data_IF_856308926118
#
_entry.id   IF_856308926118
#
_cell.length_a   1.000
_cell.length_b   1.000
_cell.length_c   1.000
_cell.angle_alpha   90.00
_cell.angle_beta   90.00
_cell.angle_gamma   90.00
#
_symmetry.space_group_name_H-M   'P 1'
#
loop_
_entity.id
_entity.type
_entity.pdbx_description
1 polymer ?
#
# COMPACT_ATOMS: atom_id res chain seq x y z
N UNK A 1 3.15 -58.61 -11.97
CA UNK A 1 3.84 -57.20 -12.35
C UNK A 1 2.43 -56.66 -12.08
N UNK A 2 2.48 -55.28 -10.77
CA UNK A 2 1.71 -54.58 -10.97
C UNK A 2 2.18 -53.36 -11.25
N UNK A 3 1.28 -53.18 -12.55
CA UNK A 3 1.60 -51.61 -13.09
C UNK A 3 1.26 -50.36 -12.13
N UNK A 4 2.40 -49.62 -12.22
CA UNK A 4 1.92 -48.69 -11.40
C UNK A 4 1.39 -47.42 -12.07
N UNK A 5 -0.12 -46.77 -12.11
CA UNK A 5 -0.51 -45.83 -12.06
C UNK A 5 -0.13 -44.84 -11.62
N UNK A 6 0.62 -43.76 -12.47
CA UNK A 6 1.45 -43.17 -12.14
C UNK A 6 0.86 -42.13 -11.43
N UNK A 7 0.10 -41.21 -10.55
CA UNK A 7 -0.38 -40.29 -10.08
C UNK A 7 0.25 -39.12 -11.31
N UNK A 8 -0.56 -37.75 -11.54
CA UNK A 8 -0.37 -36.51 -12.33
C UNK A 8 0.95 -36.30 -11.43
N UNK A 9 2.23 -35.70 -12.02
CA UNK A 9 2.94 -35.51 -11.18
C UNK A 9 2.11 -33.73 -10.56
N UNK A 10 1.90 -33.76 -9.71
CA UNK A 10 1.94 -32.19 -9.14
C UNK A 10 3.05 -31.67 -9.42
N UNK A 11 3.60 -31.00 -10.80
CA UNK A 11 4.46 -30.10 -11.16
C UNK A 11 4.35 -29.05 -10.27
N UNK A 12 5.41 -28.52 -9.67
CA UNK A 12 5.46 -26.89 -9.35
C UNK A 12 5.84 -26.29 -11.01
N UNK A 13 5.11 -26.06 -11.32
CA UNK A 13 5.17 -25.11 -12.95
C UNK A 13 6.06 -24.08 -12.12
N UNK A 14 6.68 -24.14 -12.24
CA UNK A 14 7.01 -22.27 -12.25
C UNK A 14 6.83 -21.37 -13.49
N UNK A 15 5.97 -21.01 -13.28
CA UNK A 15 5.06 -20.07 -14.41
C UNK A 15 6.27 -18.60 -14.63
N UNK A 16 7.25 -19.32 -15.22
CA UNK A 16 8.76 -18.51 -15.31
C UNK A 16 8.46 -17.96 -17.02
N UNK A 17 7.65 -17.50 -17.98
CA UNK A 17 7.33 -17.53 -18.93
C UNK A 17 6.27 -16.19 -19.01
N UNK A 18 6.65 -14.44 -19.87
CA UNK A 18 6.07 -13.77 -20.05
C UNK A 18 4.65 -13.99 -20.73
N UNK A 19 3.79 -15.13 -20.15
CA UNK A 19 2.41 -15.21 -20.83
C UNK A 19 1.46 -13.84 -20.55
N UNK A 20 0.94 -13.36 -22.42
CA UNK A 20 -0.29 -12.79 -21.50
C UNK A 20 -1.18 -13.36 -21.32
N UNK A 21 -2.26 -13.17 -20.54
CA UNK A 21 -3.43 -14.24 -20.16
C UNK A 21 -4.67 -13.59 -20.75
N UNK A 22 -4.74 -13.91 -21.55
CA UNK A 22 -6.63 -12.90 -22.23
C UNK A 22 -7.55 -13.39 -21.57
N UNK A 23 -7.55 -14.42 -20.81
CA UNK A 23 -8.61 -14.73 -19.70
C UNK A 23 -8.34 -14.67 -18.49
N UNK A 24 -9.74 -14.51 -17.11
CA UNK A 24 -9.37 -14.63 -15.91
C UNK A 24 -8.79 -15.63 -15.38
N UNK A 25 -7.11 -15.36 -14.60
CA UNK A 25 -6.79 -16.62 -13.83
C UNK A 25 -7.34 -16.62 -12.54
N UNK A 26 -7.25 -17.92 -12.01
CA UNK A 26 -8.07 -18.12 -10.50
C UNK A 26 -6.88 -18.87 -9.59
N UNK A 27 -6.19 -18.26 -8.80
CA UNK A 27 -4.72 -18.85 -8.23
C UNK A 27 -5.84 -19.25 -6.53
N UNK A 28 -5.85 -20.36 -5.93
CA UNK A 28 -6.17 -20.67 -4.88
C UNK A 28 -4.69 -21.29 -3.89
N UNK A 29 -4.34 -20.79 -3.41
CA UNK A 29 -3.23 -20.79 -2.79
C UNK A 29 -2.39 -19.91 -2.05
N UNK A 30 -1.44 -20.14 -1.04
CA UNK A 30 -0.91 -18.80 -0.36
C UNK A 30 0.73 -18.47 -1.31
N UNK A 31 0.69 -17.15 -1.12
CA UNK A 31 2.02 -16.51 -2.00
C UNK A 31 3.21 -16.21 -1.05
N UNK A 32 4.00 -17.05 -1.09
CA UNK A 32 5.57 -16.87 -0.06
C UNK A 32 6.41 -15.75 -0.59
N UNK A 33 5.91 -13.96 -0.32
CA UNK A 33 7.37 -13.17 -1.38
C UNK A 33 5.98 -11.87 -1.30
N UNK A 34 6.26 -11.00 -2.50
CA UNK A 34 5.64 -10.10 -3.01
C UNK A 34 5.02 -10.09 -3.60
N UNK A 35 3.87 -9.41 -3.62
CA UNK A 35 2.97 -9.81 -4.78
C UNK A 35 2.74 -8.24 -4.90
N UNK A 36 3.14 -7.42 -6.57
CA UNK A 36 2.83 -6.40 -7.41
C UNK A 36 1.69 -6.80 -8.44
N UNK A 37 0.32 -5.92 -8.33
CA UNK A 37 -0.41 -5.69 -8.95
C UNK A 37 0.01 -4.20 -9.65
N UNK A 38 -0.26 -4.05 -10.97
CA UNK A 38 -0.07 -2.60 -11.49
C UNK A 38 -1.35 -2.08 -11.85
N UNK A 39 -2.71 -2.73 -11.61
CA UNK A 39 -4.08 -2.11 -11.53
C UNK A 39 -4.16 -2.48 -9.92
N UNK A 40 -5.96 -2.65 -10.58
CA UNK A 40 -6.99 -2.43 -9.17
C UNK A 40 -6.93 -3.39 -8.41
N UNK A 41 -6.52 -3.75 -7.01
CA UNK A 41 -6.84 -4.97 -6.38
C UNK A 41 -8.25 -4.22 -5.38
N UNK A 42 -9.06 -5.72 -5.39
CA UNK A 42 -9.91 -5.97 -4.62
C UNK A 42 -10.17 -6.97 -3.53
N UNK A 43 -10.28 -6.28 -2.35
CA UNK A 43 -10.18 -7.66 -1.58
C UNK A 43 -11.53 -7.04 -0.85
N UNK A 44 -11.59 -8.61 0.18
CA UNK A 44 -12.59 -8.23 1.36
C UNK A 44 -12.51 -8.05 2.54
N UNK A 45 -10.93 -7.93 3.14
CA UNK A 45 -10.19 -7.49 4.22
C UNK A 45 -8.68 -7.61 4.34
N UNK A 46 -8.07 -6.67 4.70
CA UNK A 46 -7.00 -6.33 4.43
C UNK A 46 -5.67 -6.58 5.82
N UNK A 47 -5.55 -7.43 6.07
CA UNK A 47 -4.92 -7.94 7.78
C UNK A 47 -3.28 -7.70 7.50
N UNK A 48 -2.78 -6.68 8.30
CA UNK A 48 -1.40 -6.32 8.01
C UNK A 48 -0.88 -6.75 9.76
N UNK A 49 0.33 -7.95 9.63
CA UNK A 49 0.96 -7.84 11.04
C UNK A 49 1.61 -7.07 11.37
N UNK A 50 1.11 -6.70 12.56
CA UNK A 50 1.33 -5.46 13.43
C UNK A 50 2.32 -5.64 14.87
N UNK A 51 2.37 -6.51 15.52
CA UNK A 51 2.71 -7.02 16.57
C UNK A 51 4.07 -6.08 17.14
N UNK A 52 4.16 -5.88 18.29
CA UNK A 52 5.09 -5.60 18.39
C UNK A 52 6.57 -5.55 18.53
N UNK A 53 6.87 -7.06 18.93
CA UNK A 53 7.22 -8.04 18.74
C UNK A 53 8.44 -7.94 17.13
N UNK A 54 7.77 -7.35 16.38
CA UNK A 54 8.30 -7.27 14.99
C UNK A 54 8.75 -5.94 14.70
N UNK A 55 8.54 -5.27 15.74
CA UNK A 55 9.18 -3.85 15.68
C UNK A 55 10.22 -3.29 16.88
N UNK A 56 11.09 -2.22 16.62
CA UNK A 56 12.18 -2.04 17.36
C UNK A 56 12.23 -0.05 17.43
N UNK A 57 13.00 0.41 18.26
CA UNK A 57 13.12 1.69 18.20
C UNK A 57 12.12 2.76 18.05
N UNK A 58 10.92 2.46 18.09
CA UNK A 58 9.47 3.30 17.62
C UNK A 58 9.50 4.45 19.06
N UNK A 59 9.79 5.61 18.14
CA UNK A 59 9.46 7.21 18.73
C UNK A 59 8.56 7.37 18.29
N UNK A 60 7.21 8.35 19.02
CA UNK A 60 6.56 9.00 18.88
C UNK A 60 5.81 9.67 17.43
N UNK A 61 5.20 9.87 17.10
CA UNK A 61 5.20 11.12 15.64
C UNK A 61 4.96 12.21 16.88
N UNK A 62 5.69 13.03 16.32
CA UNK A 62 5.19 14.92 17.01
C UNK A 62 5.11 15.95 16.41
N UNK A 63 4.75 17.37 16.32
CA UNK A 63 4.25 18.04 15.57
C UNK A 63 3.31 17.71 14.49
N UNK A 64 2.22 16.36 14.75
CA UNK A 64 1.30 15.92 13.68
C UNK A 64 0.38 17.00 13.32
N UNK A 65 0.09 18.32 13.71
CA UNK A 65 -0.96 19.16 13.06
C UNK A 65 -0.09 19.85 12.13
N UNK A 66 0.87 20.28 11.82
CA UNK A 66 2.26 20.59 11.22
C UNK A 66 2.37 20.23 9.71
N UNK A 67 2.76 18.68 10.24
CA UNK A 67 2.66 17.49 9.40
C UNK A 67 1.11 17.40 8.66
N UNK A 68 0.31 17.43 9.34
CA UNK A 68 -1.03 17.14 8.40
C UNK A 68 -1.32 18.57 7.58
N UNK A 69 -1.24 19.49 7.74
CA UNK A 69 -1.34 21.09 7.07
C UNK A 69 -0.69 20.97 5.61
N UNK A 70 0.56 19.97 5.30
CA UNK A 70 1.07 20.03 4.62
C UNK A 70 0.31 19.21 3.30
N UNK A 71 -0.20 18.01 4.16
CA UNK A 71 -1.11 16.87 3.59
C UNK A 71 -2.58 17.70 2.56
N UNK A 72 -2.65 17.29 1.37
CA UNK A 72 -3.48 18.15 0.83
C UNK A 72 -4.32 16.83 -0.19
N UNK A 73 -5.64 16.65 0.28
CA UNK A 73 -6.82 15.99 -0.13
C UNK A 73 -7.14 16.48 -1.93
N UNK A 74 -7.09 15.32 -3.06
CA UNK A 74 -7.19 15.68 -4.45
C UNK A 74 -8.09 15.01 -4.77
N UNK A 75 -8.86 16.01 -5.63
CA UNK A 75 -9.75 14.80 -6.23
C UNK A 75 -8.61 14.70 -7.90
N UNK A 76 -8.83 13.79 -8.59
CA UNK A 76 -8.06 13.31 -9.23
C UNK A 76 -8.32 12.48 -10.62
N UNK A 77 -8.08 12.33 -11.64
CA UNK A 77 -7.85 11.10 -12.83
C UNK A 77 -6.68 10.11 -12.51
N UNK A 78 -7.23 9.04 -12.35
CA UNK A 78 -5.91 8.28 -12.58
C UNK A 78 -6.40 7.12 -14.11
N UNK A 79 -5.06 7.16 -14.69
CA UNK A 79 -4.52 6.49 -15.72
C UNK A 79 -5.21 5.20 -15.85
N UNK A 80 -5.92 4.86 -16.40
CA UNK A 80 -5.83 2.90 -16.60
C UNK A 80 -4.98 2.17 -17.55
N UNK A 81 -4.58 1.19 -17.53
CA UNK A 81 -3.80 0.54 -18.55
C UNK A 81 -4.30 0.33 -19.61
N UNK A 82 -5.77 0.69 -20.18
CA UNK A 82 -6.46 0.69 -21.35
C UNK A 82 -6.12 2.24 -21.81
N UNK A 83 -5.62 3.68 -21.38
CA UNK A 83 -5.73 4.37 -21.51
C UNK A 83 -6.72 5.67 -21.19
N UNK A 84 -7.71 4.77 -20.80
CA UNK A 84 -9.18 5.32 -19.95
C UNK A 84 -8.34 6.12 -18.88
N UNK A 85 -9.08 7.05 -18.49
CA UNK A 85 -9.55 8.25 -17.01
C UNK A 85 -10.44 7.75 -16.32
N UNK A 86 -10.44 7.57 -14.87
CA UNK A 86 -11.25 7.26 -14.17
C UNK A 86 -10.80 8.69 -13.43
N UNK A 87 -11.77 8.61 -12.32
CA UNK A 87 -11.90 9.48 -11.05
C UNK A 87 -12.10 8.91 -9.86
N UNK A 88 -11.26 9.46 -9.44
CA UNK A 88 -10.56 9.34 -7.79
C UNK A 88 -9.79 10.09 -7.16
N UNK A 89 -9.76 10.06 -5.90
CA UNK A 89 -9.24 10.57 -4.48
C UNK A 89 -8.12 10.29 -3.82
N UNK A 90 -7.44 10.94 -2.77
CA UNK A 90 -6.54 10.38 -2.51
C UNK A 90 -5.54 11.66 -2.10
N UNK A 91 -4.25 11.78 -1.68
CA UNK A 91 -3.29 11.98 -1.64
C UNK A 91 -1.98 12.39 -2.26
N UNK A 92 -1.39 13.55 -2.37
CA UNK A 92 0.17 13.16 -3.72
C UNK A 92 1.13 12.79 -2.89
N UNK A 93 2.16 11.48 -2.99
CA UNK A 93 2.90 11.24 -2.41
C UNK A 93 4.41 12.56 -2.50
N UNK A 94 4.16 13.48 -2.98
CA UNK A 94 4.94 14.29 -3.04
C UNK A 94 4.85 15.71 -1.72
N UNK A 95 3.49 15.50 -1.19
CA UNK A 95 3.02 16.30 0.07
C UNK A 95 3.82 15.60 1.06
N UNK A 96 3.13 14.22 0.66
CA UNK A 96 3.28 12.98 1.85
C UNK A 96 4.96 13.02 2.61
N UNK A 97 5.85 13.11 1.48
CA UNK A 97 7.02 13.37 1.10
C UNK A 97 7.73 14.57 1.93
N UNK A 98 6.87 15.44 1.58
CA UNK A 98 7.63 16.62 2.76
C UNK A 98 7.14 16.70 4.19
N UNK A 99 6.03 16.51 4.79
CA UNK A 99 5.44 15.48 5.44
C UNK A 99 6.01 14.85 6.82
N UNK A 100 6.34 13.47 5.82
CA UNK A 100 7.03 12.46 7.03
C UNK A 100 7.70 11.55 5.80
N UNK A 101 8.88 11.88 5.33
CA UNK A 101 9.68 10.69 4.04
C UNK A 101 9.26 9.20 4.42
N UNK A 102 9.18 8.96 5.71
CA UNK A 102 8.52 7.76 6.42
C UNK A 102 7.47 7.01 5.10
N UNK A 103 6.77 7.99 5.06
CA UNK A 103 5.27 7.55 4.37
C UNK A 103 5.63 6.85 3.07
N UNK A 104 6.40 7.45 2.33
CA UNK A 104 6.91 7.17 0.94
C UNK A 104 8.11 6.36 0.69
N UNK A 105 7.62 5.40 -0.44
CA UNK A 105 8.72 4.65 -1.15
C UNK A 105 8.96 5.00 -2.34
N UNK A 106 10.16 4.87 -2.86
CA UNK A 106 10.10 4.50 -4.18
C UNK A 106 10.50 3.59 -4.75
N UNK A 107 10.20 3.57 -6.04
CA UNK A 107 10.31 2.25 -6.96
C UNK A 107 10.25 2.78 -8.36
N UNK A 108 11.02 2.02 -9.31
CA UNK A 108 11.13 1.97 -10.57
C UNK A 108 9.67 1.25 -11.43
N UNK A 109 9.22 1.82 -11.99
CA UNK A 109 7.66 1.70 -12.95
C UNK A 109 8.06 0.66 -13.89
N UNK A 110 8.07 -0.11 -14.08
CA UNK A 110 8.55 -1.48 -14.63
C UNK A 110 8.46 -1.29 -16.13
N UNK A 111 7.20 -0.58 -16.55
CA UNK A 111 6.76 -0.35 -18.07
C UNK A 111 7.57 0.89 -18.54
N UNK A 112 7.39 2.43 -17.63
CA UNK A 112 8.14 3.26 -18.07
C UNK A 112 9.60 3.77 -18.06
N UNK A 113 10.03 2.62 -16.78
CA UNK A 113 11.42 2.67 -16.57
C UNK A 113 11.68 4.13 -15.50
N UNK A 114 10.79 5.20 -15.48
CA UNK A 114 10.47 6.25 -14.64
C UNK A 114 10.52 5.74 -13.24
N UNK A 115 11.35 6.35 -12.09
CA UNK A 115 10.66 6.52 -10.21
C UNK A 115 9.72 6.72 -10.33
N UNK A 116 8.93 6.29 -9.70
CA UNK A 116 7.58 6.19 -9.03
C UNK A 116 7.64 6.60 -8.03
N UNK A 117 6.44 7.44 -6.91
CA UNK A 117 6.64 7.22 -5.15
C UNK A 117 4.93 6.45 -5.27
N UNK A 118 5.11 5.45 -4.26
CA UNK A 118 4.45 5.08 -3.76
C UNK A 118 4.42 5.58 -1.84
N UNK A 119 2.66 5.73 -1.83
CA UNK A 119 2.16 6.00 -0.39
C UNK A 119 1.95 4.80 0.29
N UNK A 120 2.36 4.77 1.38
CA UNK A 120 1.65 4.28 2.79
C UNK A 120 0.34 5.19 3.68
N UNK A 121 0.20 4.74 2.84
CA UNK A 121 -1.77 4.90 3.69
C UNK A 121 -2.21 4.29 5.24
N UNK A 122 -1.00 3.48 5.48
CA UNK A 122 -1.22 2.79 7.02
C UNK A 122 -0.52 3.73 7.70
N UNK A 123 0.78 4.20 7.60
CA UNK A 123 1.47 5.37 8.24
C UNK A 123 0.47 6.30 7.75
N UNK A 124 -0.05 7.34 6.84
CA UNK A 124 -0.93 8.67 6.93
C UNK A 124 -1.99 8.04 8.33
N UNK A 125 -2.76 7.05 8.76
CA UNK A 125 -3.47 6.78 9.64
C UNK A 125 -2.54 6.69 10.58
N UNK A 126 -1.57 6.54 11.22
CA UNK A 126 -0.84 6.63 12.08
C UNK A 126 -0.79 8.59 12.63
N UNK A 127 -0.30 9.16 11.48
CA UNK A 127 0.08 10.71 11.72
C UNK A 127 -1.97 11.17 11.91
N UNK A 128 -2.87 10.64 11.45
CA UNK A 128 -4.25 10.84 11.71
C UNK A 128 -4.30 10.70 13.50
N UNK A 129 -4.31 9.73 13.92
CA UNK A 129 -4.26 9.29 15.15
C UNK A 129 -3.56 9.87 16.09
N UNK A 130 -2.17 10.66 15.92
CA UNK A 130 -1.73 11.64 16.85
C UNK A 130 -2.03 13.01 16.68
N UNK A 131 -2.57 13.22 15.55
CA UNK A 131 -3.42 14.85 15.40
C UNK A 131 -4.35 14.62 15.48
N UNK A 132 -5.76 13.60 16.18
CA UNK A 132 -6.26 14.01 16.80
C UNK A 132 -6.00 13.67 18.07
N UNK A 133 -5.46 13.33 18.70
CA UNK A 133 -5.26 13.34 20.12
C UNK A 133 -4.03 14.76 20.34
N UNK A 134 -3.68 15.30 19.81
CA UNK A 134 -2.71 16.96 19.59
C UNK A 134 -3.60 18.08 19.93
N UNK A 135 -4.83 17.63 18.60
CA UNK A 135 -6.32 18.27 18.59
C UNK A 135 -6.82 18.38 19.98
N UNK A 136 -7.28 17.15 20.43
CA UNK A 136 -8.13 17.00 21.96
C UNK A 136 -7.57 18.01 23.26
N UNK A 137 -5.76 17.51 22.78
CA UNK A 137 -4.97 18.68 24.06
C UNK A 137 -5.24 19.85 24.07
N UNK A 138 -4.76 20.50 22.48
CA UNK A 138 -4.86 21.62 22.58
C UNK A 138 -6.59 22.61 22.87
N UNK A 139 -7.59 21.60 22.58
CA UNK A 139 -9.02 22.20 22.95
C UNK A 139 -9.07 21.96 25.00
N UNK A 140 -8.50 20.82 25.49
CA UNK A 140 -8.59 21.15 26.73
C UNK A 140 -7.65 21.69 27.22
N UNK A 141 -6.66 22.37 26.69
CA UNK A 141 -5.54 23.88 27.51
C UNK A 141 -6.46 24.74 26.85
N UNK A 142 -7.13 25.34 25.91
CA UNK A 142 -7.98 25.94 25.69
C UNK A 142 -9.10 26.20 26.38
N UNK A 143 -10.10 25.02 27.09
CA UNK A 143 -10.78 25.42 27.97
C UNK A 143 -10.90 25.42 29.38
N UNK A 144 -9.43 25.22 29.70
CA UNK A 144 -8.76 25.35 31.23
C UNK A 144 -8.67 26.75 31.57
N UNK A 145 -8.40 27.39 30.51
CA UNK A 145 -8.18 28.87 30.72
C UNK A 145 -9.53 29.81 30.56
#
# INVERSE_FOLDING_TARGET
PKGDTGAPGQGTELLTTANTWTQAQTFNGGINGNLTVTGNGSFNDVQIRSDKRNKRNAIRIDNCLEKLDLLTGYLYEIQNADGSWQQSVGLFAQDALKAQPELVTSDTDIISGEERFRLNYNGVIALLVEGIKNLRKEISDLKEK
#
